data_IF_348099731204
#
_entry.id   IF_348099731204
#
_cell.length_a   1.000
_cell.length_b   1.000
_cell.length_c   1.000
_cell.angle_alpha   90.00
_cell.angle_beta   90.00
_cell.angle_gamma   90.00
#
_symmetry.space_group_name_H-M   'P 1'
#
loop_
_entity.id
_entity.type
_entity.pdbx_description
1 polymer ?
#
# COMPACT_ATOMS: atom_id res chain seq x y z
N UNK A 1 2.88 32.65 -24.15
CA UNK A 1 3.61 31.04 -24.42
C UNK A 1 4.78 30.15 -23.42
N UNK A 2 5.43 31.22 -22.98
CA UNK A 2 6.33 30.75 -21.60
C UNK A 2 5.90 30.46 -20.59
N UNK A 3 4.84 31.29 -19.73
CA UNK A 3 3.80 31.39 -18.56
C UNK A 3 2.87 30.29 -18.73
N UNK A 4 2.33 30.16 -20.09
CA UNK A 4 1.18 28.67 -20.08
C UNK A 4 1.35 27.48 -20.56
N UNK A 5 2.91 27.30 -20.71
CA UNK A 5 3.40 26.15 -20.46
C UNK A 5 3.58 25.66 -19.18
N UNK A 6 4.05 26.40 -19.05
CA UNK A 6 4.41 26.75 -17.07
C UNK A 6 3.68 26.03 -15.77
N UNK A 7 2.49 26.98 -16.56
CA UNK A 7 0.82 26.54 -15.75
C UNK A 7 0.30 24.98 -16.01
N UNK A 8 0.42 24.94 -17.31
CA UNK A 8 0.27 23.07 -18.09
C UNK A 8 1.27 22.49 -17.17
N UNK A 9 2.34 22.82 -16.94
CA UNK A 9 3.20 21.61 -16.43
C UNK A 9 3.10 21.62 -14.77
N UNK A 10 2.71 22.96 -14.66
CA UNK A 10 2.51 23.35 -12.86
C UNK A 10 1.24 21.86 -12.63
N UNK A 11 -0.09 22.03 -13.17
CA UNK A 11 -1.05 21.60 -12.63
C UNK A 11 -1.15 20.07 -13.20
N UNK A 12 -0.35 19.33 -14.25
CA UNK A 12 0.15 17.99 -14.46
C UNK A 12 0.79 17.41 -13.01
N UNK A 13 1.93 18.21 -13.03
CA UNK A 13 2.67 17.66 -11.40
C UNK A 13 1.44 17.64 -10.46
N UNK A 14 0.76 18.14 -10.07
CA UNK A 14 -0.25 18.35 -9.58
C UNK A 14 -1.30 17.48 -9.28
N UNK A 15 -1.23 16.89 -10.35
CA UNK A 15 -2.56 15.81 -10.59
C UNK A 15 -1.88 14.52 -10.45
N UNK A 16 -0.55 14.50 -10.92
CA UNK A 16 0.19 13.09 -10.56
C UNK A 16 0.29 12.73 -9.11
N UNK A 17 0.94 13.75 -8.78
CA UNK A 17 1.25 13.65 -7.29
C UNK A 17 -0.20 13.48 -6.35
N UNK A 18 -1.54 14.11 -6.63
CA UNK A 18 -2.74 13.93 -6.21
C UNK A 18 -2.66 12.14 -6.65
N UNK A 19 -3.00 11.67 -7.49
CA UNK A 19 -3.13 10.16 -7.70
C UNK A 19 -2.09 9.45 -6.26
N UNK A 20 -0.65 9.57 -6.68
CA UNK A 20 0.06 8.97 -6.00
C UNK A 20 0.51 9.16 -4.31
N UNK A 21 0.39 10.56 -3.83
CA UNK A 21 0.40 10.73 -2.89
C UNK A 21 0.20 9.97 -1.36
N UNK A 22 -0.68 9.47 -1.42
CA UNK A 22 -1.37 8.61 -0.33
C UNK A 22 -0.61 7.17 -0.36
N UNK A 23 -0.26 6.68 -1.59
CA UNK A 23 0.99 5.56 -1.62
C UNK A 23 2.16 5.74 -1.20
N UNK A 24 2.31 6.85 -1.65
CA UNK A 24 3.60 7.62 -1.45
C UNK A 24 3.95 7.71 0.21
N UNK A 25 2.92 8.05 0.90
CA UNK A 25 3.52 8.46 2.14
C UNK A 25 3.58 7.13 3.30
N UNK A 26 2.55 5.91 2.89
CA UNK A 26 2.16 4.47 3.13
C UNK A 26 3.48 4.03 3.08
N UNK A 27 4.01 4.12 1.50
CA UNK A 27 5.21 3.17 1.66
C UNK A 27 6.43 3.92 1.87
N UNK A 28 6.61 5.34 2.15
CA UNK A 28 7.99 5.78 2.09
C UNK A 28 7.95 5.80 4.00
N UNK A 29 6.93 5.41 4.76
CA UNK A 29 7.33 5.18 6.35
C UNK A 29 7.31 3.83 6.44
N UNK A 30 7.69 2.96 6.00
CA UNK A 30 7.75 1.71 6.21
C UNK A 30 9.73 1.61 5.10
N UNK A 31 9.83 2.62 4.56
CA UNK A 31 11.12 2.22 3.53
C UNK A 31 10.75 1.76 1.92
N UNK A 32 9.65 1.56 1.39
CA UNK A 32 9.40 0.75 0.70
C UNK A 32 9.42 1.24 -0.90
N UNK A 33 8.80 2.83 -0.27
CA UNK A 33 8.69 3.63 -1.88
C UNK A 33 9.64 3.51 -2.81
N UNK A 34 9.76 3.19 -4.18
CA UNK A 34 10.68 3.33 -4.97
C UNK A 34 11.57 4.33 -5.26
N UNK A 35 12.25 4.28 -5.09
CA UNK A 35 13.62 5.18 -5.62
C UNK A 35 13.36 6.00 -6.49
N UNK A 36 13.32 7.29 -7.01
CA UNK A 36 13.67 8.01 -8.52
C UNK A 36 14.55 8.44 -8.73
N UNK A 37 14.90 9.03 -9.90
CA UNK A 37 16.34 9.63 -10.34
C UNK A 37 16.48 10.96 -9.79
N UNK A 38 15.54 11.61 -8.87
CA UNK A 38 15.96 12.66 -7.93
C UNK A 38 16.26 12.93 -7.09
N UNK A 39 15.63 11.47 -6.01
CA UNK A 39 16.13 10.85 -5.16
C UNK A 39 17.47 11.14 -4.21
N UNK A 40 17.87 11.93 -3.63
CA UNK A 40 19.03 12.20 -2.87
C UNK A 40 19.49 10.76 -2.28
N UNK A 41 20.85 10.59 -2.27
CA UNK A 41 21.94 9.98 -1.20
C UNK A 41 21.35 9.53 0.47
N UNK A 42 20.99 10.70 0.98
CA UNK A 42 20.22 10.68 2.11
C UNK A 42 19.04 9.98 2.17
N UNK A 43 17.90 10.53 1.13
CA UNK A 43 16.63 9.61 1.31
C UNK A 43 16.85 7.80 1.16
N UNK A 44 17.79 7.38 0.05
CA UNK A 44 18.08 6.72 -0.33
C UNK A 44 18.51 5.88 1.60
N UNK A 45 19.61 6.06 2.02
CA UNK A 45 20.08 5.75 3.38
C UNK A 45 19.23 5.58 3.98
N UNK A 46 17.77 6.56 4.82
CA UNK A 46 17.24 6.48 5.38
C UNK A 46 16.28 5.96 5.30
N UNK A 47 15.71 4.91 3.65
CA UNK A 47 15.00 4.64 3.25
C UNK A 47 15.49 2.57 3.92
N UNK A 48 16.64 2.88 3.23
CA UNK A 48 17.46 1.63 4.17
C UNK A 48 17.53 1.07 5.34
N UNK A 49 17.64 2.09 6.18
CA UNK A 49 17.89 2.12 7.92
C UNK A 49 16.41 1.79 8.28
N UNK A 50 15.28 2.58 7.50
CA UNK A 50 13.76 1.98 7.67
C UNK A 50 13.74 0.39 7.40
N UNK A 51 14.06 0.20 6.52
CA UNK A 51 13.89 -1.24 5.63
C UNK A 51 14.59 -2.18 6.93
N UNK A 52 15.73 -2.03 7.69
CA UNK A 52 16.72 -2.20 8.72
C UNK A 52 15.81 -2.65 10.02
N UNK A 53 14.87 -1.08 10.57
CA UNK A 53 14.38 -1.65 11.99
C UNK A 53 12.81 -2.00 11.42
N UNK A 54 12.35 -2.13 10.39
CA UNK A 54 11.24 -2.10 10.17
C UNK A 54 10.95 -4.05 10.11
N UNK A 55 12.20 -4.59 9.38
CA UNK A 55 12.26 -6.12 9.52
C UNK A 55 13.18 -6.67 10.85
N UNK A 56 13.69 -5.89 11.79
CA UNK A 56 13.81 -6.39 12.76
C UNK A 56 12.76 -6.48 13.92
N UNK A 57 11.90 -5.27 14.12
CA UNK A 57 10.94 -4.87 14.78
C UNK A 57 9.54 -6.94 14.15
N UNK A 58 9.53 -6.84 12.91
CA UNK A 58 8.86 -8.30 12.25
C UNK A 58 9.38 -9.18 13.30
N UNK A 59 10.78 -9.56 12.79
CA UNK A 59 11.52 -10.59 13.20
C UNK A 59 11.35 -10.83 14.97
N UNK A 60 11.27 -9.93 15.46
CA UNK A 60 11.04 -9.99 16.95
C UNK A 60 10.04 -9.95 17.49
N UNK A 61 9.15 -9.87 16.66
CA UNK A 61 7.97 -10.13 17.23
C UNK A 61 7.28 -12.12 16.73
N UNK A 62 7.71 -12.75 15.83
CA UNK A 62 7.62 -13.23 15.10
C UNK A 62 8.25 -14.28 16.06
N UNK A 63 9.55 -14.39 15.80
CA UNK A 63 10.51 -15.45 16.30
C UNK A 63 9.49 -16.13 17.71
N UNK A 64 9.21 -15.11 18.71
CA UNK A 64 8.78 -16.04 19.77
C UNK A 64 7.05 -16.87 19.62
N UNK A 65 6.36 -16.24 18.77
CA UNK A 65 5.63 -17.35 18.35
C UNK A 65 5.74 -18.20 18.12
N UNK A 66 6.84 -18.37 16.82
CA UNK A 66 6.76 -19.25 15.92
C UNK A 66 7.65 -20.83 17.22
N UNK A 67 8.54 -20.34 17.78
CA UNK A 67 8.93 -21.09 18.35
C UNK A 67 7.78 -21.65 19.41
N UNK A 68 7.19 -21.02 19.81
CA UNK A 68 5.80 -21.70 20.80
C UNK A 68 4.87 -22.75 19.78
N UNK A 69 5.10 -22.07 18.43
CA UNK A 69 4.20 -23.23 17.48
C UNK A 69 4.55 -24.50 17.50
N UNK A 70 6.18 -24.12 17.30
CA UNK A 70 6.99 -25.91 17.13
C UNK A 70 7.44 -26.09 18.04
N UNK A 71 7.56 -24.96 19.47
CA UNK A 71 8.66 -26.58 20.25
C UNK A 71 7.51 -26.64 21.79
N UNK A 72 6.37 -25.76 21.45
CA UNK A 72 5.28 -25.52 22.89
C UNK A 72 4.56 -26.89 22.50
N UNK A 73 4.06 -27.46 23.62
CA UNK A 73 3.61 -28.48 24.30
C UNK A 73 1.69 -28.32 23.88
N UNK A 74 1.47 -27.60 23.68
CA UNK A 74 0.30 -26.60 23.21
C UNK A 74 -0.82 -28.15 22.43
N UNK A 75 -2.18 -28.15 22.46
CA UNK A 75 -3.26 -28.21 22.29
C UNK A 75 -3.11 -28.00 20.37
N UNK A 76 -3.41 -29.38 19.45
CA UNK A 76 -3.43 -28.53 18.10
C UNK A 76 -4.56 -27.61 17.82
N UNK A 77 -5.88 -27.69 18.83
CA UNK A 77 -6.73 -26.60 18.44
C UNK A 77 -6.48 -25.08 19.17
N UNK A 78 -5.00 -25.36 19.63
CA UNK A 78 -4.36 -23.87 19.97
C UNK A 78 -3.70 -23.57 19.02
N UNK A 79 -2.54 -24.03 18.38
CA UNK A 79 -1.95 -23.98 17.55
C UNK A 79 -2.23 -23.79 16.17
N UNK A 80 -3.50 -23.99 16.04
CA UNK A 80 -4.77 -23.74 14.65
C UNK A 80 -5.11 -22.38 15.19
N UNK A 81 -5.35 -22.13 16.55
CA UNK A 81 -5.68 -20.49 15.98
C UNK A 81 -4.43 -19.31 16.37
N UNK A 82 -3.77 -19.68 16.71
CA UNK A 82 -1.87 -19.70 16.49
C UNK A 82 -1.65 -19.19 15.18
N UNK A 83 -2.09 -20.05 14.18
CA UNK A 83 -1.45 -20.18 12.62
C UNK A 83 -1.93 -19.13 12.09
N UNK A 84 -3.41 -18.80 12.39
CA UNK A 84 -4.00 -16.96 12.01
C UNK A 84 -3.24 -15.84 12.03
N UNK A 85 -2.66 -16.19 13.20
CA UNK A 85 -2.15 -15.04 13.25
C UNK A 85 -0.56 -15.06 12.52
N UNK A 86 0.24 -15.82 12.06
CA UNK A 86 1.68 -16.26 11.58
C UNK A 86 1.60 -16.61 10.68
N UNK A 87 0.44 -16.75 9.68
CA UNK A 87 -0.18 -16.75 8.60
C UNK A 87 -0.13 -15.42 8.00
N UNK A 88 -0.89 -14.47 8.52
CA UNK A 88 -0.63 -13.08 8.10
C UNK A 88 0.51 -12.74 8.45
N UNK A 89 1.32 -12.78 8.98
CA UNK A 89 2.51 -12.12 9.27
C UNK A 89 3.59 -12.42 7.59
N UNK A 90 3.31 -14.12 7.72
CA UNK A 90 3.98 -14.55 6.64
C UNK A 90 3.81 -14.03 5.51
N UNK A 91 2.63 -13.48 5.09
CA UNK A 91 1.65 -13.23 3.80
C UNK A 91 2.18 -11.80 3.50
N UNK A 92 2.38 -11.17 5.07
CA UNK A 92 2.44 -9.51 4.82
C UNK A 92 4.30 -9.74 4.74
N UNK A 93 5.05 -10.63 4.91
CA UNK A 93 6.14 -10.76 4.31
C UNK A 93 6.56 -10.69 2.96
N UNK A 94 5.59 -11.94 2.54
CA UNK A 94 5.64 -11.67 0.57
C UNK A 94 5.59 -10.61 0.57
N UNK A 95 4.03 -9.80 0.65
CA UNK A 95 4.54 -8.59 -0.13
C UNK A 95 5.01 -7.60 0.14
N UNK A 96 6.01 -7.40 1.43
CA UNK A 96 7.04 -6.23 1.78
C UNK A 96 8.14 -6.72 0.56
N UNK A 97 8.15 -7.69 0.78
CA UNK A 97 9.08 -8.28 -0.03
C UNK A 97 8.91 -8.19 -1.65
N UNK A 98 7.73 -8.38 -1.96
CA UNK A 98 7.30 -8.20 -3.71
C UNK A 98 7.34 -6.62 -3.66
N UNK A 99 7.28 -5.87 -3.01
CA UNK A 99 7.74 -4.48 -3.08
C UNK A 99 8.66 -4.00 -3.35
N UNK A 100 9.78 -4.34 -2.17
CA UNK A 100 10.86 -4.12 -2.90
C UNK A 100 11.86 -4.56 -3.78
N UNK A 101 11.27 -5.66 -4.50
CA UNK A 101 11.95 -6.69 -5.40
C UNK A 101 11.77 -6.13 -6.90
N UNK A 102 10.53 -6.13 -6.60
CA UNK A 102 9.36 -4.82 -8.04
C UNK A 102 9.48 -3.65 -7.90
N UNK A 103 10.20 -2.84 -6.47
CA UNK A 103 10.71 -1.56 -6.82
C UNK A 103 10.62 -0.62 -8.20
N UNK A 104 11.53 -0.94 -9.19
CA UNK A 104 11.58 -0.66 -10.67
C UNK A 104 10.44 -0.77 -11.27
N UNK A 105 9.78 -2.06 -11.29
CA UNK A 105 8.71 -1.98 -12.25
C UNK A 105 7.93 -1.25 -11.67
N UNK A 106 7.47 -1.08 -10.00
CA UNK A 106 6.55 0.04 -9.66
C UNK A 106 6.84 1.66 -10.10
N UNK A 107 8.14 1.97 -10.03
CA UNK A 107 8.55 3.21 -10.81
C UNK A 107 8.36 3.43 -12.17
N UNK A 108 8.01 2.50 -12.88
CA UNK A 108 8.24 2.18 -14.32
C UNK A 108 6.69 3.07 -14.40
N UNK A 109 5.71 2.33 -13.65
CA UNK A 109 4.27 2.49 -13.93
C UNK A 109 3.89 4.13 -13.20
N UNK A 110 4.82 4.51 -11.91
CA UNK A 110 4.54 5.65 -11.63
C UNK A 110 5.07 6.93 -12.42
N UNK A 111 6.28 6.47 -13.73
CA UNK A 111 7.18 7.65 -14.14
C UNK A 111 5.46 7.17 -15.21
N UNK A 112 5.16 6.26 -15.97
CA UNK A 112 4.09 5.96 -16.77
C UNK A 112 3.04 7.16 -16.68
N UNK A 113 2.49 7.00 -15.53
CA UNK A 113 1.22 7.85 -14.60
C UNK A 113 1.58 9.35 -15.12
N UNK A 114 2.97 9.75 -14.25
CA UNK A 114 3.25 10.93 -14.47
C UNK A 114 3.46 11.69 -16.34
N UNK A 115 4.61 10.72 -16.98
CA UNK A 115 4.10 10.82 -18.34
C UNK A 115 2.64 11.19 -18.85
N UNK A 116 1.47 10.31 -18.45
CA UNK A 116 0.60 10.56 -19.12
C UNK A 116 -0.54 12.05 -19.09
N UNK A 117 -0.01 12.21 -17.76
CA UNK A 117 -1.05 13.44 -16.60
C UNK A 117 -0.19 14.65 -17.56
N UNK A 118 1.26 14.74 -18.18
CA UNK A 118 1.44 15.50 -18.84
C UNK A 118 0.96 16.18 -20.52
N UNK A 119 0.83 14.56 -20.77
CA UNK A 119 0.36 14.91 -22.20
C UNK A 119 -0.89 14.98 -22.24
N UNK A 120 -2.19 14.82 -21.50
CA UNK A 120 -3.39 15.57 -21.57
C UNK A 120 -3.21 16.98 -21.17
N UNK A 121 -3.67 17.31 -22.81
CA UNK A 121 -3.83 19.10 -22.45
C UNK A 121 -5.30 19.69 -22.93
N UNK A 122 -6.56 18.44 -22.78
CA UNK A 122 -7.63 18.98 -23.17
C UNK A 122 -8.57 18.83 -21.68
N UNK A 123 -9.20 20.02 -21.69
CA UNK A 123 -9.71 19.98 -20.14
C UNK A 123 -10.85 19.01 -19.93
N UNK A 124 -11.43 18.74 -21.10
CA UNK A 124 -12.30 17.14 -21.03
C UNK A 124 -11.74 15.99 -20.16
N UNK A 125 -10.89 15.95 -21.41
CA UNK A 125 -10.18 14.66 -20.71
C UNK A 125 -9.15 14.91 -19.52
N UNK A 126 -8.71 15.61 -18.78
CA UNK A 126 -8.04 16.26 -18.05
C UNK A 126 -9.07 15.80 -16.73
N UNK A 127 -10.61 16.09 -16.86
CA UNK A 127 -11.78 16.02 -15.84
C UNK A 127 -12.36 14.75 -16.24
N UNK A 128 -12.20 13.68 -17.50
CA UNK A 128 -12.21 12.32 -16.57
C UNK A 128 -11.49 11.34 -16.46
N UNK A 129 -9.66 12.06 -16.43
CA UNK A 129 -8.53 11.50 -15.66
C UNK A 129 -9.06 11.61 -14.42
N UNK A 130 -9.17 12.69 -13.93
CA UNK A 130 -9.34 13.21 -12.75
C UNK A 130 -10.61 12.51 -11.53
N UNK A 131 -11.29 12.26 -12.43
CA UNK A 131 -12.74 11.65 -11.45
C UNK A 131 -12.38 9.92 -11.51
N UNK A 132 -11.32 9.63 -12.03
CA UNK A 132 -10.65 8.37 -11.88
C UNK A 132 -10.10 8.19 -10.85
N UNK A 133 -8.75 9.35 -10.94
CA UNK A 133 -7.89 9.07 -10.08
C UNK A 133 -8.85 9.52 -8.48
N UNK A 134 -9.52 10.20 -8.84
CA UNK A 134 -10.77 10.36 -7.38
C UNK A 134 -10.76 8.94 -6.51
N UNK A 135 -11.60 8.61 -7.62
CA UNK A 135 -11.74 7.03 -7.34
C UNK A 135 -10.96 6.15 -6.51
N UNK A 136 -9.84 6.14 -7.38
CA UNK A 136 -8.36 5.73 -7.06
C UNK A 136 -7.87 5.65 -5.55
N UNK A 137 -7.75 7.32 -5.90
CA UNK A 137 -7.19 7.55 -4.52
C UNK A 137 -8.17 7.37 -2.74
N UNK A 138 -9.57 7.26 -3.47
CA UNK A 138 -10.22 6.83 -2.35
C UNK A 138 -11.00 5.46 -1.94
N UNK A 139 -10.30 4.30 -3.07
CA UNK A 139 -9.89 3.43 -3.03
C UNK A 139 -8.90 2.96 -1.88
N UNK A 140 -7.90 3.57 -2.45
CA UNK A 140 -6.35 3.22 -1.60
C UNK A 140 -6.28 4.10 -0.35
N UNK A 141 -6.89 4.94 0.04
CA UNK A 141 -7.25 5.11 1.48
C UNK A 141 -8.16 4.51 2.46
N UNK A 142 -9.68 4.46 1.97
CA UNK A 142 -9.97 3.53 2.51
C UNK A 142 -9.86 2.10 3.14
N UNK A 143 -8.82 1.54 2.06
CA UNK A 143 -8.16 0.09 1.99
C UNK A 143 -7.15 0.69 3.25
N UNK A 144 -6.54 1.55 3.54
CA UNK A 144 -5.84 1.60 4.75
C UNK A 144 -6.68 1.93 6.29
N UNK A 145 -7.39 2.78 5.83
CA UNK A 145 -8.28 3.04 6.80
C UNK A 145 -8.86 1.86 7.40
N UNK A 146 -9.26 1.10 6.40
CA UNK A 146 -9.98 -0.16 6.79
C UNK A 146 -8.86 -1.20 7.62
N UNK A 147 -7.82 -1.09 7.08
CA UNK A 147 -6.83 -2.31 7.53
C UNK A 147 -5.92 -2.08 8.33
N UNK A 148 -5.66 -0.78 8.85
CA UNK A 148 -4.90 -0.37 9.84
C UNK A 148 -5.92 -0.26 11.08
N UNK A 149 -7.05 0.46 10.80
CA UNK A 149 -8.45 0.60 11.92
C UNK A 149 -8.46 -0.95 12.40
N UNK A 150 -8.69 -1.83 11.85
CA UNK A 150 -9.63 -3.01 12.07
C UNK A 150 -8.17 -3.98 13.00
N UNK A 151 -6.91 -3.33 12.98
CA UNK A 151 -5.88 -4.03 13.93
C UNK A 151 -5.60 -2.92 14.89
N UNK A 152 -6.16 -1.53 14.75
CA UNK A 152 -5.75 -0.61 16.02
C UNK A 152 -7.08 -1.20 17.05
N UNK A 153 -8.35 -1.25 16.48
CA UNK A 153 -9.43 -2.07 17.16
C UNK A 153 -9.09 -3.24 17.98
N UNK A 154 -8.51 -4.10 17.48
CA UNK A 154 -8.14 -5.57 17.57
C UNK A 154 -7.16 -5.17 18.84
N UNK A 155 -6.26 -4.93 18.71
CA UNK A 155 -5.01 -4.65 19.69
C UNK A 155 -5.70 -3.82 21.20
N UNK A 156 -6.37 -2.86 20.47
CA UNK A 156 -6.84 -2.35 21.45
C UNK A 156 -8.06 -2.96 22.60
N UNK A 157 -8.67 -3.78 22.03
CA UNK A 157 -9.55 -5.09 22.81
C UNK A 157 -8.31 -5.41 23.71
N UNK A 158 -7.56 -5.91 22.82
CA UNK A 158 -6.54 -7.06 23.71
C UNK A 158 -6.10 -6.76 24.61
N UNK A 159 -5.90 -5.00 24.26
CA UNK A 159 -5.09 -4.24 25.88
C UNK A 159 -6.00 -3.91 26.68
N UNK A 160 -7.66 -3.77 26.81
CA UNK A 160 -8.33 -4.19 27.96
C UNK A 160 -8.55 -5.05 28.41
N UNK A 161 -8.35 -6.47 27.52
CA UNK A 161 -8.58 -7.60 27.85
C UNK A 161 -7.44 -8.24 28.81
N UNK A 162 -7.54 -8.26 30.30
CA UNK A 162 -6.41 -8.84 31.40
C UNK A 162 -6.44 -9.93 31.93
N UNK A 163 -6.12 -10.62 31.85
CA UNK A 163 -5.92 -11.96 32.72
C UNK A 163 -5.29 -11.59 34.34
N UNK A 164 -5.78 -11.79 35.49
CA UNK A 164 -5.22 -12.66 36.22
C UNK A 164 -4.08 -13.70 36.79
N UNK A 165 -2.79 -13.37 36.88
CA UNK A 165 -2.19 -14.88 36.71
C UNK A 165 -1.28 -14.83 38.10
N UNK A 166 -1.80 -15.84 39.12
CA UNK A 166 -0.79 -16.07 40.35
C UNK A 166 0.72 -16.59 40.17
N UNK A 167 1.70 -15.46 40.40
CA UNK A 167 2.98 -15.92 40.47
C UNK A 167 3.78 -16.01 41.57
N UNK A 168 3.77 -17.36 42.40
CA UNK A 168 4.04 -17.73 43.92
C UNK A 168 2.63 -16.77 44.66
N UNK A 169 3.14 -16.14 45.53
CA UNK A 169 2.51 -15.70 46.81
C UNK A 169 1.23 -13.61 46.01
N UNK A 170 2.26 -13.51 44.63
CA UNK A 170 1.71 -12.17 44.35
C UNK A 170 0.43 -12.60 43.05
N UNK A 171 -0.82 -12.03 43.33
CA UNK A 171 -1.68 -11.70 42.04
C UNK A 171 -0.64 -10.71 41.01
N UNK A 172 -0.64 -10.74 39.80
CA UNK A 172 -0.51 -9.77 38.80
C UNK A 172 -1.58 -10.07 37.58
N UNK A 173 -2.00 -8.73 37.34
CA UNK A 173 -2.82 -8.66 36.41
C UNK A 173 -2.03 -8.47 35.20
N UNK A 174 -1.97 -9.64 33.77
CA UNK A 174 -1.11 -8.55 32.66
C UNK A 174 -2.49 -8.89 31.44
N UNK A 175 -2.05 -8.11 30.09
CA UNK A 175 -2.36 -8.32 29.39
C UNK A 175 -2.20 -9.44 28.63
N UNK A 176 -3.74 -9.86 27.77
CA UNK A 176 -3.47 -10.61 26.79
C UNK A 176 -3.31 -10.60 25.24
N UNK A 177 -1.96 -11.32 25.02
CA UNK A 177 -1.00 -11.32 23.98
C UNK A 177 -1.77 -11.43 23.03
N UNK A 178 -2.18 -11.02 21.99
CA UNK A 178 -2.85 -11.09 20.40
C UNK A 178 -2.22 -12.34 19.66
N UNK A 179 -1.13 -12.81 20.07
CA UNK A 179 -0.17 -13.99 19.46
C UNK A 179 0.64 -14.23 20.84
N UNK A 180 0.35 -15.48 21.16
CA UNK A 180 0.87 -16.22 22.71
C UNK A 180 2.55 -16.25 21.94
N UNK A 181 3.96 -16.26 22.75
CA UNK A 181 4.71 -16.46 23.19
C UNK A 181 5.54 -17.54 23.81
N UNK A 182 6.55 -18.12 23.08
CA UNK A 182 7.34 -18.58 23.60
C UNK A 182 8.24 -18.69 25.02
N UNK A 183 7.16 -19.02 26.21
CA UNK A 183 8.11 -18.37 27.87
C UNK A 183 9.24 -18.17 28.15
N UNK A 184 10.01 -19.42 27.77
CA UNK A 184 11.15 -19.67 28.02
C UNK A 184 12.33 -18.64 26.96
N UNK A 185 11.67 -18.48 26.05
CA UNK A 185 12.33 -17.02 25.24
C UNK A 185 12.18 -16.05 26.22
N UNK A 186 11.16 -15.46 26.09
CA UNK A 186 10.70 -14.08 26.45
C UNK A 186 9.46 -14.22 27.25
N UNK A 187 10.11 -13.35 29.02
CA UNK A 187 9.39 -13.99 29.99
C UNK A 187 7.55 -12.93 30.07
N UNK A 188 6.75 -13.45 29.60
CA UNK A 188 6.07 -12.48 29.43
C UNK A 188 5.13 -12.36 30.59
N UNK A 189 5.16 -12.90 31.45
CA UNK A 189 4.53 -13.00 33.11
C UNK A 189 5.10 -12.49 34.13
N UNK A 190 6.37 -11.29 33.57
CA UNK A 190 6.53 -10.14 33.78
C UNK A 190 5.87 -9.07 33.20
N UNK A 191 5.15 -8.13 34.35
CA UNK A 191 4.08 -7.09 33.24
C UNK A 191 4.47 -6.57 32.28
N UNK A 192 6.04 -5.66 32.65
CA UNK A 192 6.51 -5.05 31.71
C UNK A 192 6.96 -5.72 30.37
N UNK A 193 7.50 -6.85 30.32
CA UNK A 193 7.84 -7.29 29.34
C UNK A 193 6.36 -7.84 28.80
N UNK A 194 5.60 -7.92 29.25
CA UNK A 194 3.97 -8.49 28.69
C UNK A 194 3.82 -7.27 27.79
N UNK A 195 3.93 -5.76 27.97
CA UNK A 195 3.50 -5.19 27.58
C UNK A 195 4.21 -4.40 26.59
N UNK A 196 5.89 -4.46 26.81
CA UNK A 196 6.98 -4.58 25.56
C UNK A 196 6.63 -5.22 24.73
N UNK A 197 5.86 -6.42 24.64
CA UNK A 197 5.42 -7.90 23.80
C UNK A 197 4.58 -7.14 23.27
N UNK A 198 3.50 -7.14 23.28
CA UNK A 198 2.23 -6.00 23.15
C UNK A 198 2.37 -5.50 22.04
N UNK A 199 3.13 -4.11 22.53
CA UNK A 199 3.51 -2.83 21.72
C UNK A 199 4.26 -3.28 20.70
N UNK A 200 5.30 -4.36 20.77
CA UNK A 200 5.89 -4.85 19.94
C UNK A 200 5.07 -5.86 18.66
N UNK A 201 3.83 -6.43 19.21
CA UNK A 201 3.47 -7.23 18.27
C UNK A 201 2.19 -6.04 17.48
N UNK A 202 1.84 -4.92 18.34
CA UNK A 202 1.17 -4.02 17.52
C UNK A 202 2.08 -3.41 16.58
N UNK A 203 3.54 -3.46 16.57
CA UNK A 203 4.06 -1.96 15.79
C UNK A 203 4.36 -3.30 14.90
N UNK A 204 4.94 -4.45 14.73
CA UNK A 204 5.16 -5.40 13.77
C UNK A 204 3.88 -5.50 13.01
N UNK A 205 2.92 -5.82 13.25
CA UNK A 205 1.56 -5.95 12.67
C UNK A 205 1.31 -4.59 12.17
N UNK A 206 1.27 -3.52 12.30
CA UNK A 206 1.30 -2.29 11.45
C UNK A 206 2.05 -1.86 10.50
N UNK A 207 3.14 -2.25 10.58
CA UNK A 207 4.29 -2.62 9.55
C UNK A 207 3.97 -3.48 8.58
N UNK A 208 3.56 -4.81 8.73
CA UNK A 208 3.12 -5.85 7.93
C UNK A 208 2.20 -5.61 7.09
N UNK A 209 1.08 -4.90 7.89
CA UNK A 209 -0.03 -4.16 6.88
C UNK A 209 0.12 -2.91 6.29
N UNK A 210 0.89 -2.41 6.58
CA UNK A 210 1.12 -1.54 5.46
C UNK A 210 1.84 -1.80 4.48
N UNK A 211 2.43 -2.99 4.16
CA UNK A 211 2.74 -3.51 3.04
C UNK A 211 1.92 -4.04 2.22
N UNK A 212 0.65 -4.84 2.73
CA UNK A 212 -0.51 -5.00 2.02
C UNK A 212 -1.24 -3.86 1.40
N UNK A 213 -1.29 -2.71 2.33
CA UNK A 213 -1.95 -1.58 2.13
C UNK A 213 -1.24 -0.71 1.10
N UNK A 214 0.22 -1.20 0.82
CA UNK A 214 0.78 -0.29 0.00
C UNK A 214 0.35 -0.89 -1.82
N UNK A 215 0.54 -2.56 -1.56
CA UNK A 215 0.06 -3.23 -2.91
C UNK A 215 -1.27 -3.08 -3.65
N UNK A 216 -2.54 -2.74 -2.20
CA UNK A 216 -4.00 -2.69 -2.57
C UNK A 216 -4.14 -1.56 -3.10
N UNK A 217 -3.40 0.00 -2.68
CA UNK A 217 -3.54 1.20 -2.97
C UNK A 217 -2.60 1.63 -4.10
N UNK A 218 -1.38 0.77 -5.00
CA UNK A 218 -1.30 1.23 -6.03
C UNK A 218 -2.17 0.33 -6.81
N UNK A 219 -2.40 -0.84 -6.65
CA UNK A 219 -3.14 -1.80 -7.66
C UNK A 219 -4.30 -0.53 -7.70
N UNK A 220 -4.95 -0.47 -6.97
CA UNK A 220 -6.15 0.32 -7.30
C UNK A 220 -5.71 1.70 -8.26
N UNK A 221 -5.06 2.90 -7.92
CA UNK A 221 -4.61 3.88 -8.32
C UNK A 221 -4.33 3.64 -9.98
N UNK A 222 -3.61 2.22 -9.91
CA UNK A 222 -3.21 1.87 -11.67
C UNK A 222 -3.97 1.66 -12.05
N UNK A 223 -4.86 0.98 -11.32
CA UNK A 223 -6.04 0.14 -12.15
C UNK A 223 -7.19 1.50 -12.76
N UNK A 224 -7.57 2.46 -11.38
CA UNK A 224 -8.16 3.89 -11.69
C UNK A 224 -7.59 4.53 -12.99
N UNK A 225 -6.13 4.58 -13.22
CA UNK A 225 -5.27 5.88 -13.73
C UNK A 225 -5.89 4.75 -15.72
N UNK A 226 -5.62 3.50 -15.46
CA UNK A 226 -5.77 2.60 -16.81
C UNK A 226 -7.43 3.00 -17.14
N UNK A 227 -8.27 2.87 -15.98
CA UNK A 227 -10.17 3.46 -16.63
C UNK A 227 -9.78 4.81 -16.97
N UNK A 228 -9.28 5.81 -16.48
CA UNK A 228 -9.28 6.94 -16.57
C UNK A 228 -8.63 7.33 -18.43
N UNK A 229 -7.70 6.27 -18.92
CA UNK A 229 -7.50 6.77 -20.31
C UNK A 229 -8.22 6.15 -21.09
N UNK A 230 -9.09 4.38 -20.59
CA UNK A 230 -9.86 3.92 -21.28
C UNK A 230 -10.88 4.95 -21.55
N UNK A 231 -11.39 5.58 -20.59
CA UNK A 231 -12.55 6.76 -20.61
C UNK A 231 -12.79 7.86 -21.69
N UNK A 232 -11.40 8.66 -21.50
CA UNK A 232 -10.74 9.29 -22.44
C UNK A 232 -10.96 8.90 -24.26
N UNK A 233 -10.43 7.36 -24.01
CA UNK A 233 -9.78 7.25 -25.50
C UNK A 233 -11.55 6.41 -25.76
N UNK A 234 -12.85 5.96 -25.28
CA UNK A 234 -14.13 6.04 -25.48
C UNK A 234 -14.83 7.62 -26.21
N UNK A 235 -14.04 8.87 -25.11
CA UNK A 235 -14.98 9.73 -25.75
C UNK A 235 -14.71 9.92 -26.99
N UNK A 236 -12.96 10.12 -27.17
CA UNK A 236 -12.70 10.52 -28.66
C UNK A 236 -12.77 9.34 -29.66
N UNK A 237 -13.52 8.16 -29.25
CA UNK A 237 -14.06 7.16 -29.93
C UNK A 237 -15.86 8.18 -30.67
N UNK A 238 -16.29 8.63 -29.59
CA UNK A 238 -17.60 8.74 -29.73
C UNK A 238 -17.96 9.97 -30.16
N UNK A 239 -16.72 10.51 -30.58
CA UNK A 239 -16.70 12.47 -31.50
C UNK A 239 -16.19 11.50 -32.59
N UNK A 240 -15.20 10.83 -32.66
CA UNK A 240 -15.06 10.70 -34.03
C UNK A 240 -16.21 10.27 -35.13
N UNK A 241 -16.60 9.00 -34.30
CA UNK A 241 -17.67 8.79 -35.06
C UNK A 241 -19.11 9.91 -35.69
N UNK A 242 -19.47 10.54 -34.50
CA UNK A 242 -20.34 11.59 -34.49
C UNK A 242 -20.42 12.36 -35.80
N UNK A 243 -18.88 12.76 -36.07
CA UNK A 243 -18.23 13.45 -36.74
C UNK A 243 -18.19 12.95 -37.97
N UNK A 244 -18.16 11.52 -38.49
CA UNK A 244 -18.19 11.17 -39.04
C UNK A 244 -19.54 10.47 -40.14
N UNK A 245 -20.51 10.77 -38.92
CA UNK A 245 -21.71 10.77 -39.11
C UNK A 245 -22.73 11.58 -40.20
N UNK A 246 -22.17 13.04 -39.32
CA UNK A 246 -22.58 14.74 -39.97
C UNK A 246 -21.75 14.58 -41.31
N UNK A 247 -20.52 14.54 -41.36
CA UNK A 247 -19.32 15.12 -42.57
C UNK A 247 -19.82 14.31 -43.89
N UNK A 248 -20.71 13.39 -44.18
CA UNK A 248 -20.81 12.61 -45.38
C UNK A 248 -19.28 12.40 -45.82
N UNK A 249 -17.90 12.20 -45.62
CA UNK A 249 -16.54 12.06 -45.96
C UNK A 249 -16.18 11.31 -45.07
N UNK A 250 -15.22 10.08 -45.81
CA UNK A 250 -14.46 9.14 -44.85
C UNK A 250 -13.72 9.71 -43.76
N UNK A 251 -13.72 8.88 -42.54
CA UNK A 251 -13.16 9.63 -41.20
C UNK A 251 -11.71 9.47 -41.78
N UNK A 252 -10.99 10.64 -40.80
CA UNK A 252 -9.71 11.12 -41.28
C UNK A 252 -8.41 9.69 -40.68
N UNK A 253 -8.09 8.84 -41.45
CA UNK A 253 -7.12 7.63 -40.75
C UNK A 253 -5.72 8.39 -39.51
N UNK A 254 -5.94 9.92 -39.60
CA UNK A 254 -4.64 9.73 -39.05
C UNK A 254 -5.35 10.03 -37.43
N UNK A 255 -6.98 10.57 -37.45
CA UNK A 255 -7.67 10.36 -36.13
C UNK A 255 -8.43 8.66 -35.47
N UNK A 256 -8.00 7.73 -36.30
CA UNK A 256 -8.14 6.64 -35.93
C UNK A 256 -6.83 6.06 -35.20
N UNK A 257 -5.14 6.42 -36.24
CA UNK A 257 -4.49 6.40 -35.96
C UNK A 257 -4.00 6.47 -34.31
N UNK A 258 -3.96 8.24 -33.80
CA UNK A 258 -4.33 8.72 -32.88
C UNK A 258 -4.95 8.04 -31.33
N UNK A 259 -6.40 7.47 -32.13
CA UNK A 259 -6.82 6.55 -30.81
C UNK A 259 -6.46 5.04 -30.70
N UNK A 260 -5.83 4.69 -31.95
CA UNK A 260 -5.04 3.15 -31.68
C UNK A 260 -3.73 3.37 -31.05
N UNK A 261 -2.78 4.52 -30.96
CA UNK A 261 -1.52 4.21 -30.28
C UNK A 261 -2.16 4.53 -28.95
N UNK A 262 -2.99 5.83 -28.26
CA UNK A 262 -3.33 5.90 -27.25
C UNK A 262 -3.67 4.52 -26.22
N UNK A 263 -4.10 3.65 -26.71
CA UNK A 263 -5.06 2.60 -26.74
C UNK A 263 -4.50 1.44 -26.37
N UNK A 264 -3.31 1.38 -27.32
CA UNK A 264 -1.78 0.27 -27.21
C UNK A 264 -1.17 0.79 -26.35
N UNK A 265 -0.63 1.90 -26.00
CA UNK A 265 -0.23 2.68 -24.87
C UNK A 265 -0.58 2.40 -23.59
N UNK A 266 -1.79 2.62 -22.64
CA UNK A 266 -2.88 2.18 -21.90
C UNK A 266 -2.39 0.56 -21.75
N UNK A 267 -2.30 -0.28 -22.50
CA UNK A 267 -2.09 -2.01 -22.21
C UNK A 267 -1.05 -2.08 -22.26
N UNK A 268 0.11 -1.13 -21.56
CA UNK A 268 1.71 -1.27 -21.39
C UNK A 268 1.88 -1.04 -20.04
#
# INVERSE_FOLDING_TARGET
MMTEAVIVESDSNSNSDYSLQLNRWFLQSIGAWPSSASTTKLEKIVSFILNIVCLSIVILAVIPSLLLMILGDESFNFKLKMFGYVSHWIFSGINYTALLTHGKNIRQCIEHIEADWRTVTREEDKNVMLKNAKLGRYIAGFSVIFVQGSVLCFFFAAALSTVEMQVGNETRILHLLPCAVYKKLVNVDDSLTNEIMLLLQLWSTVIANSSTSGIFGLSAVLAAHSCGQLNVIMVWITEFVNKARERTKTGNFIEIGMIVERHLRTLK
#
